data_IF_644417698440
#
_entry.id   IF_644417698440
#
_cell.length_a   1.000
_cell.length_b   1.000
_cell.length_c   1.000
_cell.angle_alpha   90.00
_cell.angle_beta   90.00
_cell.angle_gamma   90.00
#
_symmetry.space_group_name_H-M   'P 1'
#
loop_
_entity.id
_entity.type
_entity.pdbx_description
1 polymer ?
#
# COMPACT_ATOMS: atom_id res chain seq x y z
N UNK A 1 -8.80 -2.39 3.35
CA UNK A 1 -8.33 -1.09 3.40
C UNK A 1 -7.53 -1.70 5.00
N UNK A 2 -8.38 -1.83 5.96
CA UNK A 2 -8.07 -1.89 7.41
C UNK A 2 -6.80 -2.68 7.62
N UNK A 3 -6.33 -4.00 7.10
CA UNK A 3 -5.57 -4.95 7.23
C UNK A 3 -4.45 -4.18 6.57
N UNK A 4 -4.71 -3.47 5.76
CA UNK A 4 -3.06 -2.82 5.07
C UNK A 4 -2.26 -1.96 6.32
N UNK A 5 -4.15 -1.24 6.50
CA UNK A 5 -3.52 0.02 7.81
C UNK A 5 -3.37 -0.61 8.86
N UNK A 6 -3.40 -1.51 9.54
CA UNK A 6 -2.88 -2.54 10.52
C UNK A 6 -1.48 -3.02 10.90
N UNK A 7 -0.95 -3.32 9.23
CA UNK A 7 0.65 -3.50 8.87
C UNK A 7 1.01 -2.45 9.05
N UNK A 8 0.97 -0.99 8.74
CA UNK A 8 1.22 0.40 8.40
C UNK A 8 1.28 0.42 9.72
N UNK A 9 0.53 0.08 11.05
CA UNK A 9 0.86 0.35 12.22
C UNK A 9 1.76 -0.45 12.87
N UNK A 10 2.34 -1.57 12.36
CA UNK A 10 3.01 -1.97 13.05
C UNK A 10 4.42 -1.73 12.81
N UNK A 11 4.53 -1.54 11.28
CA UNK A 11 6.31 -0.67 10.92
C UNK A 11 6.18 0.90 11.34
N UNK A 12 4.90 1.30 11.43
CA UNK A 12 5.01 2.61 12.66
C UNK A 12 5.43 1.89 14.08
N UNK A 13 5.28 1.18 14.58
CA UNK A 13 5.92 0.69 16.40
C UNK A 13 7.41 0.53 16.11
N UNK A 14 7.71 0.02 14.87
CA UNK A 14 9.33 -0.21 14.22
C UNK A 14 10.08 0.59 14.27
N UNK A 15 9.41 2.10 13.95
CA UNK A 15 9.57 3.66 13.92
C UNK A 15 10.30 3.98 12.08
N UNK A 16 9.31 3.05 11.25
CA UNK A 16 9.17 3.13 10.25
C UNK A 16 8.10 4.16 9.80
N UNK A 17 8.41 5.40 9.32
CA UNK A 17 6.88 6.18 8.97
C UNK A 17 6.75 6.21 6.98
N UNK A 18 5.97 5.20 6.74
CA UNK A 18 5.58 5.64 5.06
C UNK A 18 4.96 6.61 5.30
N UNK A 19 5.06 7.40 4.01
CA UNK A 19 4.40 8.37 3.56
C UNK A 19 4.00 8.29 1.76
N UNK A 20 4.34 7.06 1.60
CA UNK A 20 4.20 6.94 -0.03
C UNK A 20 3.92 5.34 0.12
N UNK A 21 2.94 5.02 -0.54
CA UNK A 21 2.67 3.65 -1.14
C UNK A 21 2.81 3.50 -2.28
N UNK A 22 3.93 2.84 -3.13
CA UNK A 22 4.24 2.55 -4.49
C UNK A 22 3.03 1.55 -4.96
N UNK A 23 2.11 1.26 -6.02
CA UNK A 23 1.61 0.13 -6.19
C UNK A 23 1.12 -0.20 -7.73
N UNK A 24 1.16 -1.46 -8.06
CA UNK A 24 0.50 -1.57 -9.65
C UNK A 24 -1.09 -1.11 -9.70
N UNK A 25 -1.67 -1.10 -10.67
CA UNK A 25 -2.71 -0.89 -11.15
C UNK A 25 -3.25 -2.14 -11.35
N UNK A 26 -3.60 -3.09 -10.07
CA UNK A 26 -3.72 -4.56 -10.22
C UNK A 26 -4.95 -4.71 -9.25
N UNK A 27 -5.67 -5.90 -9.27
CA UNK A 27 -6.37 -5.86 -7.60
C UNK A 27 -7.36 -5.26 -7.40
N UNK A 28 -7.14 -5.42 -6.02
CA UNK A 28 -8.04 -4.07 -5.07
C UNK A 28 -7.41 -2.50 -5.52
N UNK A 29 -6.23 -2.17 -6.43
CA UNK A 29 -5.73 -0.91 -6.50
C UNK A 29 -6.72 -0.55 -7.86
N UNK A 30 -7.26 -1.83 -8.52
CA UNK A 30 -8.28 -1.33 -9.26
C UNK A 30 -9.48 -0.14 -9.13
N UNK A 31 -9.63 -0.28 -8.19
CA UNK A 31 -11.10 0.15 -7.33
C UNK A 31 -10.47 1.63 -6.80
N UNK A 32 -11.09 3.10 -7.23
CA UNK A 32 -10.72 4.68 -6.45
C UNK A 32 -11.44 4.35 -5.49
N UNK A 33 -12.29 3.53 -5.16
CA UNK A 33 -12.84 3.91 -3.14
C UNK A 33 -11.86 3.48 -2.55
N UNK A 34 -10.92 2.08 -2.85
CA UNK A 34 -10.05 1.10 -2.17
C UNK A 34 -8.94 2.18 -2.08
N UNK A 35 -8.55 3.10 -2.99
CA UNK A 35 -7.27 3.71 -3.40
C UNK A 35 -7.46 4.74 -2.02
N UNK A 36 -8.28 6.05 -2.52
CA UNK A 36 -8.47 6.98 -1.65
C UNK A 36 -8.74 6.58 -0.37
N UNK A 37 -9.86 5.40 -0.06
CA UNK A 37 -9.71 4.65 1.48
C UNK A 37 -8.45 4.19 1.70
N UNK A 38 -7.67 3.42 1.53
CA UNK A 38 -6.44 3.70 1.97
C UNK A 38 -5.66 4.36 2.34
N UNK A 39 -4.79 5.75 1.36
CA UNK A 39 -4.70 6.61 1.18
C UNK A 39 -4.96 7.27 2.28
N UNK A 40 -6.43 7.70 2.47
CA UNK A 40 -6.62 8.21 3.89
C UNK A 40 -6.47 7.77 5.07
N UNK A 41 -6.67 6.48 5.35
CA UNK A 41 -6.20 6.07 6.70
C UNK A 41 -4.31 5.58 6.92
N UNK A 42 -4.00 5.52 5.95
CA UNK A 42 -2.54 5.13 6.11
C UNK A 42 -2.04 6.57 6.28
N UNK A 43 -2.84 7.98 6.06
CA UNK A 43 -1.90 9.17 5.99
C UNK A 43 -0.71 9.17 5.13
N UNK A 44 -1.07 8.49 3.69
CA UNK A 44 0.02 8.27 2.77
C UNK A 44 -0.56 8.45 0.99
N UNK A 45 0.44 9.03 0.68
CA UNK A 45 -0.34 9.24 -1.01
C UNK A 45 0.43 7.69 -1.58
N UNK A 46 -0.84 7.85 -2.39
CA UNK A 46 -0.45 6.28 -3.09
C UNK A 46 -0.29 6.72 -4.36
N UNK A 47 1.03 6.13 -5.46
CA UNK A 47 1.56 6.48 -6.41
C UNK A 47 1.11 4.76 -7.33
N UNK A 48 0.47 5.17 -8.63
CA UNK A 48 -0.07 3.66 -9.14
C UNK A 48 0.41 3.74 -10.25
N UNK A 49 0.90 2.69 -10.50
CA UNK A 49 1.99 2.63 -11.48
C UNK A 49 1.53 1.51 -12.75
N UNK A 50 1.51 1.56 -13.81
CA UNK A 50 1.69 0.52 -14.97
C UNK A 50 2.28 -0.74 -14.77
N UNK A 51 2.15 -1.82 -14.04
CA UNK A 51 2.52 -2.76 -13.72
C UNK A 51 1.49 -3.55 -12.60
N UNK A 52 2.05 -4.97 -12.46
CA UNK A 52 1.59 -5.39 -11.56
C UNK A 52 2.21 -6.78 -10.80
N UNK A 53 1.83 -7.41 -9.89
CA UNK A 53 2.51 -8.58 -9.34
C UNK A 53 3.81 -9.10 -10.02
N UNK A 54 2.84 -9.91 -11.12
CA UNK A 54 4.15 -10.54 -12.04
C UNK A 54 4.98 -10.11 -13.14
N UNK A 55 4.66 -8.86 -13.76
CA UNK A 55 5.69 -7.85 -13.74
C UNK A 55 7.01 -7.51 -13.31
N UNK A 56 6.38 -7.06 -11.71
CA UNK A 56 7.43 -7.47 -10.86
C UNK A 56 8.34 -7.81 -10.10
N UNK A 57 8.06 -9.28 -10.31
CA UNK A 57 8.69 -10.33 -9.85
C UNK A 57 9.51 -10.93 -11.14
N UNK A 58 9.23 -10.53 -12.58
CA UNK A 58 9.82 -10.94 -13.47
C UNK A 58 11.22 -10.13 -13.58
N UNK A 59 11.07 -8.37 -13.10
CA UNK A 59 12.17 -7.75 -13.09
C UNK A 59 12.70 -8.07 -12.43
N UNK A 60 12.34 -7.97 -10.99
CA UNK A 60 13.55 -8.87 -10.05
C UNK A 60 14.20 -10.06 -9.71
N UNK A 61 13.75 -10.78 -11.00
CA UNK A 61 14.08 -12.02 -11.15
C UNK A 61 15.57 -11.42 -11.77
N UNK A 62 15.19 -10.74 -13.21
CA UNK A 62 15.88 -10.23 -13.71
C UNK A 62 17.38 -9.26 -13.13
N UNK A 63 16.81 -8.75 -12.71
CA UNK A 63 17.36 -7.94 -11.50
C UNK A 63 18.85 -9.23 -10.67
N UNK A 64 18.07 -10.15 -10.29
CA UNK A 64 18.70 -11.08 -9.25
C UNK A 64 19.89 -11.93 -10.60
N UNK A 65 19.62 -12.22 -11.29
CA UNK A 65 20.34 -12.49 -13.09
C UNK A 65 21.34 -11.71 -13.52
N UNK A 66 21.09 -10.86 -13.40
CA UNK A 66 22.62 -9.81 -13.86
C UNK A 66 22.12 -9.27 -14.82
N UNK A 67 20.80 -9.30 -15.22
CA UNK A 67 19.97 -8.50 -16.74
C UNK A 67 20.18 -6.96 -16.53
N UNK A 68 19.93 -6.93 -15.74
CA UNK A 68 19.50 -5.40 -15.20
C UNK A 68 20.87 -5.12 -13.93
N UNK A 69 21.51 -3.82 -14.10
CA UNK A 69 22.83 -3.93 -13.55
C UNK A 69 22.47 -3.30 -12.14
N UNK A 70 21.07 -2.56 -11.53
CA UNK A 70 20.91 -1.94 -10.76
C UNK A 70 19.39 -1.99 -11.09
N UNK A 71 18.59 -1.73 -9.52
CA UNK A 71 17.19 -1.52 -9.65
C UNK A 71 16.48 -0.26 -10.27
N UNK A 72 17.17 0.93 -10.22
CA UNK A 72 16.70 1.72 -10.98
C UNK A 72 16.82 1.54 -12.65
N UNK A 73 17.51 0.64 -13.23
CA UNK A 73 17.79 0.72 -14.46
C UNK A 73 16.76 -0.37 -14.51
N UNK A 74 16.22 -1.45 -13.37
CA UNK A 74 15.54 -2.40 -14.08
C UNK A 74 13.63 -2.05 -13.71
N UNK A 75 14.00 -1.23 -13.15
CA UNK A 75 12.31 0.17 -13.25
C UNK A 75 12.25 1.62 -13.64
N UNK A 76 13.14 1.76 -14.21
CA UNK A 76 13.04 2.92 -14.98
C UNK A 76 11.97 3.20 -16.13
N UNK A 77 11.71 1.99 -16.75
CA UNK A 77 10.58 2.02 -17.45
C UNK A 77 9.26 2.16 -16.97
N UNK A 78 9.24 1.79 -15.82
CA UNK A 78 7.87 2.00 -14.80
C UNK A 78 7.23 3.49 -15.38
N UNK A 79 5.85 3.18 -15.38
CA UNK A 79 5.13 4.35 -16.14
C UNK A 79 3.95 4.96 -14.74
N UNK A 80 4.30 6.12 -14.24
CA UNK A 80 2.85 6.16 -12.95
C UNK A 80 1.69 6.91 -13.71
N UNK A 81 0.75 6.22 -13.50
CA UNK A 81 -0.54 6.29 -14.01
C UNK A 81 -1.19 7.59 -13.29
N UNK A 82 -0.83 7.57 -11.95
CA UNK A 82 -2.35 8.38 -11.14
C UNK A 82 -1.34 8.98 -9.63
N UNK A 83 -1.42 9.41 -8.83
CA UNK A 83 -1.65 10.11 -7.33
C UNK A 83 -2.70 10.07 -6.53
N UNK A 84 -2.63 9.14 -5.54
CA UNK A 84 -4.10 9.60 -4.83
C UNK A 84 -3.43 9.99 -3.98
N UNK A 85 -3.87 11.09 -3.34
CA UNK A 85 -3.55 11.68 -1.62
C UNK A 85 -4.61 11.54 -0.89
N UNK A 86 -4.53 11.73 0.73
CA UNK A 86 -4.91 11.66 1.12
C UNK A 86 -6.35 11.89 1.38
N UNK A 87 -7.51 11.92 1.83
CA UNK A 87 -8.97 12.76 1.67
C UNK A 87 -9.24 13.44 3.46
N UNK A 88 -9.04 14.69 3.13
CA UNK A 88 -9.32 15.10 4.70
C UNK A 88 -10.82 14.80 5.49
N UNK A 89 -11.83 14.99 4.87
CA UNK A 89 -12.98 14.86 5.06
C UNK A 89 -13.53 13.65 5.45
N UNK A 90 -12.91 12.69 5.16
CA UNK A 90 -13.50 11.01 5.53
C UNK A 90 -12.28 10.90 6.61
N UNK A 91 -11.22 11.16 6.77
CA UNK A 91 -10.31 11.09 7.98
C UNK A 91 -10.81 10.66 8.89
N UNK A 92 -11.51 11.24 9.70
CA UNK A 92 -12.00 10.61 11.17
C UNK A 92 -13.58 10.05 11.20
N UNK A 93 -13.95 9.51 9.85
CA UNK A 93 -15.11 8.25 9.92
C UNK A 93 -14.07 7.03 9.52
N UNK A 94 -13.09 7.00 8.82
CA UNK A 94 -12.17 6.07 8.72
C UNK A 94 -11.53 5.98 9.61
N UNK A 95 -11.05 6.48 11.00
CA UNK A 95 -10.32 6.39 11.89
C UNK A 95 -11.13 5.56 12.76
N UNK A 96 -12.84 6.23 13.16
CA UNK A 96 -13.38 5.70 14.23
C UNK A 96 -13.49 4.17 13.54
N UNK A 97 -14.31 3.68 12.15
CA UNK A 97 -14.55 2.77 11.91
C UNK A 97 -13.21 1.57 11.44
N UNK A 98 -11.94 1.83 11.50
CA UNK A 98 -10.87 1.52 12.06
C UNK A 98 -10.52 0.63 13.30
N UNK A 99 -10.81 1.51 14.36
CA UNK A 99 -10.50 1.57 15.58
C UNK A 99 -11.48 0.37 16.26
N UNK A 100 -12.76 0.40 15.44
CA UNK A 100 -13.73 -0.83 15.92
C UNK A 100 -13.82 -1.90 15.42
N UNK A 101 -12.95 -1.99 14.23
CA UNK A 101 -12.40 -2.98 13.25
C UNK A 101 -10.95 -4.21 14.03
N UNK A 102 -10.07 -3.15 14.64
CA UNK A 102 -8.99 -3.28 15.47
C UNK A 102 -9.64 -4.03 16.35
N UNK A 103 -10.67 -3.87 16.91
CA UNK A 103 -10.71 -3.81 18.47
C UNK A 103 -11.65 -5.78 18.20
N UNK A 104 -12.94 -5.77 17.23
CA UNK A 104 -12.63 -6.79 17.33
C UNK A 104 -12.11 -8.28 16.46
N UNK A 105 -10.81 -7.98 15.71
CA UNK A 105 -9.74 -8.43 15.67
C UNK A 105 -8.65 -8.82 16.15
N UNK A 106 -8.68 -7.80 17.39
CA UNK A 106 -7.91 -7.72 19.02
C UNK A 106 -8.87 -9.17 19.76
N UNK A 107 -9.83 -9.04 19.90
CA UNK A 107 -10.94 -10.16 20.76
C UNK A 107 -11.09 -11.51 20.22
N UNK A 108 -10.82 -11.39 18.71
CA UNK A 108 -10.98 -12.67 18.17
C UNK A 108 -9.63 -13.41 17.91
N UNK A 109 -8.51 -12.55 17.92
CA UNK A 109 -6.99 -13.05 18.28
C UNK A 109 -7.08 -13.63 19.79
N UNK A 110 -7.36 -13.18 21.21
CA UNK A 110 -6.93 -13.81 22.24
C UNK A 110 -7.99 -14.56 22.54
N UNK A 111 -8.95 -15.02 21.69
CA UNK A 111 -9.82 -16.21 22.00
C UNK A 111 -9.26 -17.41 21.21
N UNK A 112 -8.30 -17.47 20.53
CA UNK A 112 -7.70 -17.98 19.75
C UNK A 112 -6.36 -19.44 20.59
#
# INVERSE_FOLDING_TARGET
AFSFRYGIDIMKNLGLRPNVIRAGKANMFLSPLFRSTLATLCDARIELFDTDGSLGAARGAALGAGIYKSADEAFATLERLDVIEPAADWKNSLESAYMNWKKEVNNAVKNL
#
